data_IF_704512665301
#
_entry.id   IF_704512665301
#
_cell.length_a   1.000
_cell.length_b   1.000
_cell.length_c   1.000
_cell.angle_alpha   90.00
_cell.angle_beta   90.00
_cell.angle_gamma   90.00
#
_symmetry.space_group_name_H-M   'P 1'
#
loop_
_entity.id
_entity.type
_entity.pdbx_description
1 polymer ?
#
# COMPACT_ATOMS: atom_id res chain seq x y z
N UNK A 1 -26.63 -5.67 -25.81
CA UNK A 1 -26.44 -5.55 -24.21
C UNK A 1 -25.36 -5.35 -23.98
N UNK A 2 -24.89 -4.53 -23.36
CA UNK A 2 -23.54 -4.32 -22.33
C UNK A 2 -22.86 -5.49 -21.31
N UNK A 3 -22.11 -5.67 -21.39
CA UNK A 3 -21.28 -6.42 -20.84
C UNK A 3 -21.18 -5.73 -19.57
N UNK A 4 -21.35 -5.47 -18.49
CA UNK A 4 -20.69 -4.48 -17.26
C UNK A 4 -19.29 -5.61 -16.78
N UNK A 5 -18.92 -5.02 -16.99
CA UNK A 5 -17.10 -5.47 -16.52
C UNK A 5 -17.11 -5.89 -15.27
N UNK A 6 -16.59 -6.89 -13.94
CA UNK A 6 -16.97 -6.90 -12.65
C UNK A 6 -15.97 -5.93 -12.21
N UNK A 7 -16.28 -5.85 -11.01
CA UNK A 7 -15.49 -4.87 -10.07
C UNK A 7 -14.02 -5.08 -9.97
N UNK A 8 -13.22 -6.22 -9.75
CA UNK A 8 -12.32 -7.12 -9.80
C UNK A 8 -11.44 -6.44 -11.53
N UNK A 9 -12.27 -6.73 -12.56
CA UNK A 9 -11.25 -6.40 -13.44
C UNK A 9 -11.22 -5.01 -13.97
N UNK A 10 -12.17 -4.02 -13.66
CA UNK A 10 -12.38 -1.99 -13.58
C UNK A 10 -11.01 -2.06 -13.16
N UNK A 11 -10.48 -2.80 -11.70
CA UNK A 11 -9.78 -2.39 -10.75
C UNK A 11 -8.53 -2.47 -11.11
N UNK A 12 -8.47 -3.74 -11.49
CA UNK A 12 -7.42 -4.52 -12.26
C UNK A 12 -6.74 -3.51 -13.60
N UNK A 13 -7.87 -2.93 -14.25
CA UNK A 13 -7.52 -1.83 -15.51
C UNK A 13 -7.27 -0.49 -15.01
N UNK A 14 -7.56 -0.16 -13.73
CA UNK A 14 -7.18 0.85 -12.84
C UNK A 14 -5.88 0.60 -12.55
N UNK A 15 -5.41 0.09 -12.42
CA UNK A 15 -4.05 -0.45 -11.47
C UNK A 15 -3.40 -0.41 -12.80
N UNK A 16 -3.21 -0.90 -14.15
CA UNK A 16 -2.91 -1.06 -14.98
C UNK A 16 -2.26 0.01 -15.52
N UNK A 17 -3.45 1.19 -15.92
CA UNK A 17 -3.28 2.43 -16.12
C UNK A 17 -2.18 3.17 -14.81
N UNK A 18 -2.21 3.26 -14.00
CA UNK A 18 -1.27 4.16 -12.67
C UNK A 18 0.09 3.26 -12.71
N UNK A 19 -0.11 2.31 -13.26
CA UNK A 19 1.49 1.28 -13.21
C UNK A 19 2.09 2.09 -15.05
N UNK A 20 1.70 2.48 -15.78
CA UNK A 20 1.97 2.94 -17.18
C UNK A 20 2.91 4.39 -16.59
N UNK A 21 2.62 5.10 -15.79
CA UNK A 21 3.22 6.15 -15.56
C UNK A 21 4.20 5.87 -13.95
N UNK A 22 3.76 4.86 -12.89
CA UNK A 22 4.68 4.45 -11.95
C UNK A 22 5.08 3.43 -11.71
N UNK A 23 6.64 3.58 -11.83
CA UNK A 23 8.12 2.82 -11.68
C UNK A 23 8.78 2.85 -10.09
N UNK A 24 8.47 1.98 -9.54
CA UNK A 24 9.25 2.28 -8.41
C UNK A 24 11.14 1.72 -9.09
N UNK A 25 11.64 2.33 -8.34
CA UNK A 25 13.25 3.07 -8.23
C UNK A 25 14.34 2.66 -7.27
N UNK A 26 15.28 1.91 -6.87
CA UNK A 26 15.61 2.48 -5.75
C UNK A 26 15.73 3.58 -4.87
N UNK A 27 16.44 4.86 -5.60
CA UNK A 27 15.86 5.94 -4.92
C UNK A 27 14.01 6.25 -4.42
N UNK A 28 13.68 6.17 -5.44
CA UNK A 28 11.98 6.54 -5.07
C UNK A 28 11.10 4.88 -5.43
N UNK A 29 11.10 3.92 -4.42
CA UNK A 29 10.54 2.90 -4.78
C UNK A 29 9.02 2.88 -4.56
N UNK A 30 8.52 2.29 -4.97
CA UNK A 30 6.92 1.85 -5.37
C UNK A 30 5.95 1.29 -3.83
N UNK A 31 5.73 2.63 -2.85
CA UNK A 31 4.35 1.39 -1.93
C UNK A 31 3.01 1.40 -2.08
N UNK A 32 3.11 -0.32 -2.51
CA UNK A 32 1.99 -0.82 -3.58
C UNK A 32 1.55 -1.12 -2.04
N UNK A 33 -0.10 -1.12 -2.51
CA UNK A 33 -1.42 -1.43 -1.54
C UNK A 33 -1.98 -2.69 -2.11
N UNK A 34 -2.34 -3.80 -1.10
CA UNK A 34 -3.47 -4.66 -1.60
C UNK A 34 -4.23 -4.81 -0.08
N UNK A 35 -5.45 -4.74 -0.48
CA UNK A 35 -6.47 -5.53 0.16
C UNK A 35 -7.41 -6.81 -0.15
N UNK A 36 -7.46 -7.83 0.86
CA UNK A 36 -8.31 -8.70 0.59
C UNK A 36 -9.44 -8.61 1.67
N UNK A 37 -10.49 -9.21 1.90
CA UNK A 37 -11.43 -9.93 2.53
C UNK A 37 -11.18 -9.38 3.76
N UNK A 38 -10.58 -9.88 4.96
CA UNK A 38 -10.17 -9.15 6.20
C UNK A 38 -8.77 -8.77 6.28
N UNK A 39 -7.90 -8.34 5.47
CA UNK A 39 -6.24 -8.00 5.54
C UNK A 39 -6.49 -7.17 4.97
N UNK A 40 -5.45 -6.47 5.30
CA UNK A 40 -4.42 -5.15 4.20
C UNK A 40 -3.11 -5.19 4.24
N UNK A 41 -1.90 -4.94 3.10
CA UNK A 41 -1.17 -5.53 2.97
C UNK A 41 -0.57 -4.17 2.29
N UNK A 42 0.85 -4.18 2.32
CA UNK A 42 1.68 -2.95 2.21
C UNK A 42 3.21 -3.17 1.63
N UNK A 43 3.84 -2.88 0.62
CA UNK A 43 4.90 -3.49 -0.24
C UNK A 43 6.00 -2.24 -0.54
N UNK A 44 6.79 -2.24 -0.22
CA UNK A 44 7.94 -1.49 -0.94
C UNK A 44 8.72 -1.79 -1.82
N UNK A 45 8.83 -1.23 -3.53
CA UNK A 45 9.23 -2.30 -4.08
C UNK A 45 10.21 -1.56 -5.10
N UNK A 46 11.23 -2.00 -4.98
CA UNK A 46 12.02 -1.82 -6.37
C UNK A 46 12.36 -2.24 -7.12
N UNK A 47 11.10 -1.57 -8.48
CA UNK A 47 10.80 -2.34 -9.75
C UNK A 47 12.12 -2.40 -10.61
N UNK A 48 13.28 -1.97 -10.56
CA UNK A 48 14.38 -1.90 -11.28
C UNK A 48 14.80 -3.52 -11.31
N UNK A 49 14.90 -4.55 -10.03
CA UNK A 49 15.52 -5.39 -9.58
C UNK A 49 14.40 -6.43 -9.28
N UNK A 50 13.06 -5.92 -9.39
CA UNK A 50 12.13 -6.58 -9.15
C UNK A 50 12.01 -7.21 -7.52
N UNK A 51 12.41 -6.70 -6.80
CA UNK A 51 12.88 -6.60 -5.01
C UNK A 51 11.65 -6.24 -4.07
N UNK A 52 10.91 -6.54 -3.14
CA UNK A 52 10.26 -6.28 -2.35
C UNK A 52 11.70 -5.51 -1.13
N UNK A 53 11.79 -4.49 -0.80
CA UNK A 53 12.52 -3.97 0.26
C UNK A 53 11.93 -3.78 1.49
N UNK A 54 10.66 -3.86 1.71
CA UNK A 54 10.02 -3.50 3.36
C UNK A 54 8.71 -4.31 2.82
N UNK A 55 7.98 -4.84 3.71
CA UNK A 55 6.88 -5.41 4.14
C UNK A 55 5.62 -5.08 5.12
N UNK A 56 4.75 -5.25 5.21
CA UNK A 56 3.86 -4.64 6.45
C UNK A 56 2.70 -5.18 6.31
N UNK A 57 1.96 -6.21 7.27
CA UNK A 57 0.27 -6.58 6.96
C UNK A 57 -0.24 -6.52 8.28
N UNK A 58 -1.38 -6.56 8.55
CA UNK A 58 -2.28 -6.83 9.11
C UNK A 58 -2.42 -8.16 9.62
N UNK A 59 -2.04 -9.48 8.57
CA UNK A 59 -1.67 -10.54 9.43
C UNK A 59 -0.54 -11.22 10.24
N UNK A 60 0.25 -10.21 10.23
CA UNK A 60 1.82 -10.30 11.04
C UNK A 60 1.23 -10.40 12.51
N UNK A 61 1.81 -10.68 13.22
CA UNK A 61 1.38 -11.03 14.74
C UNK A 61 1.65 -10.00 15.45
N UNK A 62 2.77 -9.24 15.29
CA UNK A 62 3.66 -7.63 15.40
C UNK A 62 2.25 -6.55 15.66
N UNK A 63 1.46 -6.45 14.12
CA UNK A 63 0.62 -5.65 13.37
C UNK A 63 -0.55 -5.82 14.59
N UNK A 64 -1.30 -7.38 14.25
CA UNK A 64 -2.13 -7.80 14.80
C UNK A 64 -2.39 -7.62 16.21
N UNK A 65 -1.76 -7.77 16.67
CA UNK A 65 -1.99 -7.99 18.70
C UNK A 65 -2.33 -6.73 18.95
N UNK A 66 -2.14 -5.47 18.24
CA UNK A 66 -2.76 -4.40 18.79
C UNK A 66 -4.22 -3.42 17.66
N UNK A 67 -4.65 -4.81 17.32
CA UNK A 67 -5.78 -4.33 16.34
C UNK A 67 -6.96 -4.94 16.79
N UNK A 68 -8.23 -4.34 16.99
CA UNK A 68 -9.12 -5.27 17.39
C UNK A 68 -10.16 -5.50 16.32
N UNK A 69 -9.47 -5.02 15.12
CA UNK A 69 -10.19 -5.12 13.61
C UNK A 69 -8.93 -5.50 12.56
N UNK A 70 -8.89 -6.24 11.39
CA UNK A 70 -7.78 -6.20 10.63
C UNK A 70 -8.15 -5.51 9.45
N UNK A 71 -9.47 -5.46 9.43
CA UNK A 71 -10.03 -4.46 7.71
C UNK A 71 -10.66 -3.30 8.02
N UNK A 72 -10.38 -2.63 9.19
CA UNK A 72 -11.26 -1.09 9.20
C UNK A 72 -10.43 -0.06 8.69
N UNK A 73 -10.70 0.95 9.15
CA UNK A 73 -10.08 2.37 8.47
C UNK A 73 -8.76 2.36 9.65
N UNK A 74 -9.27 1.98 10.91
CA UNK A 74 -7.82 2.32 12.01
C UNK A 74 -6.46 1.24 11.70
N UNK A 75 -7.35 -0.11 11.21
CA UNK A 75 -6.14 -1.07 10.84
C UNK A 75 -4.93 -0.71 9.41
N UNK A 76 -6.08 0.36 8.65
CA UNK A 76 -4.97 0.52 7.71
C UNK A 76 -4.34 2.14 7.99
N UNK A 77 -4.31 3.04 9.03
CA UNK A 77 -3.87 3.85 9.49
C UNK A 77 -2.30 2.95 10.55
N UNK A 78 -2.89 2.34 11.52
CA UNK A 78 -1.85 1.69 11.97
C UNK A 78 -0.79 0.71 11.30
N UNK A 79 -1.27 0.37 9.81
CA UNK A 79 -0.60 -0.35 8.80
C UNK A 79 0.37 0.74 8.66
N UNK A 80 -0.25 1.79 7.86
CA UNK A 80 0.82 3.08 7.41
C UNK A 80 1.64 3.60 8.53
N UNK A 81 1.34 3.38 9.27
CA UNK A 81 2.47 4.36 10.57
C UNK A 81 3.82 2.40 10.19
N UNK A 82 3.09 1.41 10.51
CA UNK A 82 4.27 0.29 10.88
C UNK A 82 4.64 0.64 9.43
N UNK A 83 4.50 0.16 8.41
CA UNK A 83 5.16 0.53 6.52
C UNK A 83 6.20 1.89 6.79
N UNK A 84 5.96 2.85 7.06
CA UNK A 84 6.15 4.18 7.36
C UNK A 84 7.77 3.66 7.68
N UNK A 85 7.39 3.65 9.62
CA UNK A 85 8.72 3.00 10.47
C UNK A 85 9.88 2.39 9.66
N UNK A 86 9.22 1.48 9.23
CA UNK A 86 10.15 0.40 8.37
C UNK A 86 10.96 0.58 7.22
N UNK A 87 9.92 1.84 6.59
CA UNK A 87 10.90 2.09 5.59
C UNK A 87 12.09 3.36 6.20
N UNK A 88 11.56 3.92 7.11
CA UNK A 88 12.50 4.88 7.96
C UNK A 88 13.61 4.40 8.27
N UNK A 89 13.99 3.36 9.10
CA UNK A 89 15.08 2.66 9.20
C UNK A 89 15.80 1.45 8.27
N UNK A 90 14.81 1.72 7.48
CA UNK A 90 15.84 0.90 5.89
C UNK A 90 16.41 2.04 5.40
N UNK A 91 16.18 3.21 5.69
CA UNK A 91 16.79 4.45 4.59
C UNK A 91 16.15 5.27 3.66
N UNK A 92 14.83 4.69 3.46
CA UNK A 92 13.80 4.89 2.44
C UNK A 92 13.25 6.41 2.89
N UNK A 93 13.53 7.23 2.03
CA UNK A 93 12.87 8.54 2.54
C UNK A 93 11.56 9.12 1.74
N UNK A 94 11.84 8.88 0.44
CA UNK A 94 10.61 9.14 -1.01
C UNK A 94 10.32 7.94 -1.13
N UNK A 95 8.72 7.43 -2.08
CA UNK A 95 8.05 6.62 -2.79
C UNK A 95 7.03 6.95 -3.22
N UNK A 96 7.08 6.47 -4.16
CA UNK A 96 5.54 6.55 -5.25
C UNK A 96 4.74 5.91 -4.61
N UNK A 97 3.53 6.31 -4.43
CA UNK A 97 2.20 6.01 -4.13
C UNK A 97 1.05 5.22 -5.20
N UNK A 98 1.50 3.81 -5.04
CA UNK A 98 0.57 2.98 -5.75
C UNK A 98 -0.37 2.23 -5.10
N UNK A 99 -1.84 3.14 -5.22
CA UNK A 99 -3.31 2.46 -4.58
C UNK A 99 -3.76 1.00 -5.31
N UNK A 100 -3.01 0.56 -5.90
CA UNK A 100 -3.45 -1.07 -6.84
C UNK A 100 -5.01 -1.20 -7.06
N UNK A 101 -5.13 0.30 -7.93
CA UNK A 101 -6.51 0.86 -8.52
C UNK A 101 -7.38 0.54 -7.88
N UNK A 102 -7.04 0.39 -6.00
CA UNK A 102 -8.40 1.05 -5.82
C UNK A 102 -8.58 2.81 -5.44
N UNK A 103 -10.18 3.07 -4.88
CA UNK A 103 -10.21 4.56 -4.82
C UNK A 103 -9.15 5.06 -3.49
N UNK A 104 -8.82 6.38 -4.08
CA UNK A 104 -8.17 6.94 -2.90
C UNK A 104 -8.68 7.74 -1.52
N UNK A 105 -9.77 6.83 -0.79
CA UNK A 105 -10.79 7.15 0.21
C UNK A 105 -10.34 6.37 1.38
N UNK A 106 -10.84 6.16 2.37
CA UNK A 106 -11.16 5.35 3.71
C UNK A 106 -9.96 4.88 3.67
N UNK A 107 -9.66 3.28 3.62
CA UNK A 107 -8.94 2.54 4.41
C UNK A 107 -7.43 2.84 3.42
N UNK A 108 -7.34 3.54 2.14
CA UNK A 108 -6.34 3.74 1.33
C UNK A 108 -6.00 4.80 1.60
N UNK A 109 -6.42 5.78 1.62
CA UNK A 109 -6.06 7.25 2.21
C UNK A 109 -5.58 7.64 3.46
N UNK A 110 -6.13 6.59 4.66
CA UNK A 110 -5.69 6.19 6.06
C UNK A 110 -4.53 5.26 6.01
N UNK A 111 -4.26 4.78 5.56
CA UNK A 111 -3.00 4.00 5.08
C UNK A 111 -1.94 5.16 4.41
N UNK A 112 -2.00 6.02 3.85
CA UNK A 112 -1.11 6.62 3.31
C UNK A 112 -1.04 8.05 3.59
N UNK A 113 -1.59 8.64 4.46
CA UNK A 113 -1.92 9.61 5.95
C UNK A 113 -0.92 9.23 7.04
N UNK A 114 -1.07 7.88 7.43
CA UNK A 114 -0.34 7.52 8.19
C UNK A 114 1.34 7.41 8.22
N UNK A 115 1.54 6.94 6.85
CA UNK A 115 3.04 6.27 6.34
C UNK A 115 3.89 8.13 5.80
N UNK A 116 2.86 8.78 6.09
CA UNK A 116 3.43 10.43 5.16
C UNK A 116 3.61 10.92 6.85
N UNK A 117 2.77 10.60 8.03
CA UNK A 117 3.34 11.19 9.30
C UNK A 117 4.68 10.15 9.60
N UNK A 118 4.55 8.87 9.36
CA UNK A 118 5.24 8.21 10.07
C UNK A 118 6.89 8.72 9.19
N UNK A 119 6.80 9.24 8.44
CA UNK A 119 8.60 9.95 7.26
C UNK A 119 8.51 9.65 6.24
N UNK A 120 7.68 8.90 5.13
CA UNK A 120 7.76 8.68 4.18
C UNK A 120 6.85 10.49 3.54
N UNK A 121 7.53 10.40 2.16
CA UNK A 121 7.37 11.43 1.37
C UNK A 121 6.74 11.25 -0.20
N UNK A 122 5.77 11.64 -0.29
CA UNK A 122 5.22 10.89 -1.67
C UNK A 122 4.01 11.68 -2.12
#
# INVERSE_FOLDING_TARGET
MVNKASRAKIRENKHRRLRHHLNGTATTPRLAVFRSNKHIYAQIIDDTVGKTLVSASTLQKEVRAELENTDDVAAAAHLGTVIGKKAVEAGIESVGFDRGGYIYHGKVKALADAAREAGLKF
#
